data_IF_116944947356
#
_entry.id   IF_116944947356
#
_cell.length_a   1.000
_cell.length_b   1.000
_cell.length_c   1.000
_cell.angle_alpha   90.00
_cell.angle_beta   90.00
_cell.angle_gamma   90.00
#
_symmetry.space_group_name_H-M   'P 1'
#
loop_
_entity.id
_entity.type
_entity.pdbx_description
1 polymer ?
#
# COMPACT_ATOMS: atom_id res chain seq x y z
N UNK A 1 33.33 -24.07 17.60
CA UNK A 1 32.98 -25.00 16.05
C UNK A 1 31.49 -24.93 16.34
N UNK A 2 30.76 -24.20 15.48
CA UNK A 2 29.53 -24.11 15.60
C UNK A 2 29.16 -23.93 14.09
N UNK A 3 28.69 -24.76 13.47
CA UNK A 3 28.09 -24.83 12.38
C UNK A 3 26.83 -24.24 11.63
N UNK A 4 26.60 -23.01 11.25
CA UNK A 4 25.21 -22.62 11.19
C UNK A 4 24.79 -23.00 9.93
N UNK A 5 23.98 -23.86 9.69
CA UNK A 5 22.91 -24.23 8.53
C UNK A 5 22.27 -22.97 7.75
N UNK A 6 22.67 -23.65 6.32
CA UNK A 6 22.12 -23.07 5.24
C UNK A 6 20.31 -23.76 4.73
N UNK A 7 19.29 -22.80 4.94
CA UNK A 7 18.30 -23.23 4.48
C UNK A 7 18.34 -23.20 2.83
N UNK A 8 18.04 -24.60 2.37
CA UNK A 8 17.89 -24.16 0.53
C UNK A 8 16.42 -24.33 0.59
N UNK A 9 16.30 -23.26 -0.47
CA UNK A 9 14.68 -23.02 -0.57
C UNK A 9 15.28 -23.85 -1.65
N UNK A 10 13.76 -25.49 -1.44
CA UNK A 10 13.42 -26.03 -2.98
C UNK A 10 12.15 -25.57 -3.67
N UNK A 11 12.28 -24.46 -4.43
CA UNK A 11 11.30 -24.55 -5.64
C UNK A 11 10.22 -25.48 -5.79
N UNK A 12 8.67 -25.62 -5.80
CA UNK A 12 7.84 -26.81 -6.22
C UNK A 12 7.20 -26.48 -7.16
N UNK A 13 7.53 -26.78 -8.51
CA UNK A 13 7.18 -26.85 -9.54
C UNK A 13 5.73 -27.60 -9.66
N UNK A 14 4.44 -27.02 -9.78
CA UNK A 14 3.31 -27.69 -9.40
C UNK A 14 2.89 -27.40 -11.11
N UNK A 15 3.06 -28.76 -11.64
CA UNK A 15 2.59 -28.63 -13.21
C UNK A 15 1.14 -28.90 -13.62
N UNK A 16 0.35 -28.09 -13.83
CA UNK A 16 -0.77 -27.91 -14.04
C UNK A 16 -1.23 -28.63 -15.49
N UNK A 17 -2.17 -30.01 -15.12
CA UNK A 17 -1.98 -31.07 -16.09
C UNK A 17 -3.56 -30.52 -16.97
N UNK A 18 -3.70 -30.07 -17.91
CA UNK A 18 -5.16 -29.72 -18.45
C UNK A 18 -5.95 -31.01 -18.85
N UNK A 19 -7.12 -31.06 -17.85
CA UNK A 19 -7.85 -32.14 -18.67
C UNK A 19 -9.17 -31.55 -19.48
N UNK A 20 -8.86 -31.85 -21.11
CA UNK A 20 -9.84 -31.18 -22.10
C UNK A 20 -10.71 -32.49 -21.91
N UNK A 21 -12.20 -31.68 -20.93
CA UNK A 21 -13.20 -32.10 -21.63
C UNK A 21 -14.21 -32.25 -20.88
N UNK A 22 -15.64 -31.11 -21.13
CA UNK A 22 -16.81 -31.02 -20.64
C UNK A 22 -16.89 -29.59 -20.68
N UNK A 23 -18.32 -29.07 -21.99
CA UNK A 23 -18.20 -27.34 -22.29
C UNK A 23 -19.10 -27.28 -20.53
N UNK A 24 -18.28 -26.43 -19.74
CA UNK A 24 -18.91 -25.23 -19.12
C UNK A 24 -18.25 -23.97 -19.21
N UNK A 25 -19.31 -23.00 -18.85
CA UNK A 25 -18.41 -21.60 -18.75
C UNK A 25 -17.32 -21.60 -17.98
N UNK A 26 -16.16 -20.69 -18.21
CA UNK A 26 -15.33 -20.78 -16.74
C UNK A 26 -15.84 -20.81 -15.50
N UNK A 27 -15.92 -20.75 -14.67
CA UNK A 27 -15.86 -20.84 -13.30
C UNK A 27 -14.92 -19.32 -13.41
N UNK A 28 -15.58 -18.10 -12.77
CA UNK A 28 -14.99 -16.97 -13.07
C UNK A 28 -14.64 -17.38 -11.28
N UNK A 29 -13.16 -17.59 -11.42
CA UNK A 29 -12.52 -17.74 -9.88
C UNK A 29 -13.11 -16.35 -9.56
N UNK A 30 -13.09 -16.63 -7.70
CA UNK A 30 -13.01 -15.61 -6.95
C UNK A 30 -12.22 -14.42 -6.61
N UNK A 31 -12.40 -12.84 -6.83
CA UNK A 31 -11.74 -12.27 -6.67
C UNK A 31 -10.69 -12.41 -6.03
N UNK A 32 -10.61 -13.15 -5.02
CA UNK A 32 -9.32 -13.14 -4.24
C UNK A 32 -8.12 -13.84 -4.40
N UNK A 33 -8.28 -15.05 -5.86
CA UNK A 33 -7.22 -15.82 -5.85
C UNK A 33 -6.38 -15.21 -6.69
N UNK A 34 -6.14 -14.27 -7.37
CA UNK A 34 -5.31 -13.26 -8.07
C UNK A 34 -4.35 -12.65 -7.21
N UNK A 35 -4.70 -12.40 -6.28
CA UNK A 35 -3.57 -11.55 -5.31
C UNK A 35 -3.35 -13.02 -4.02
N UNK A 36 -3.01 -13.73 -4.78
CA UNK A 36 -1.62 -14.97 -4.25
C UNK A 36 -0.34 -14.34 -3.39
N UNK A 37 0.42 -15.17 -2.40
CA UNK A 37 1.26 -14.80 -1.61
C UNK A 37 2.56 -14.21 -2.53
N UNK A 38 2.32 -14.22 -3.74
CA UNK A 38 3.44 -13.53 -4.75
C UNK A 38 3.32 -12.10 -4.66
N UNK A 39 2.16 -11.02 -4.23
CA UNK A 39 1.98 -10.01 -4.19
C UNK A 39 3.71 -9.26 -3.26
N UNK A 40 3.71 -10.08 -2.27
CA UNK A 40 5.56 -9.76 -1.43
C UNK A 40 6.44 -10.67 -2.07
N UNK A 41 6.56 -11.23 -3.16
CA UNK A 41 7.70 -12.32 -3.28
C UNK A 41 7.75 -13.53 -2.39
N UNK A 42 7.11 -13.22 -1.34
CA UNK A 42 7.09 -14.26 -0.09
C UNK A 42 5.81 -14.84 0.52
N UNK A 43 6.10 -15.98 0.66
CA UNK A 43 4.83 -16.90 1.53
C UNK A 43 4.88 -15.76 3.39
N UNK A 44 3.46 -14.99 3.25
CA UNK A 44 3.14 -14.70 4.38
C UNK A 44 3.38 -15.37 5.61
N UNK A 45 3.61 -15.32 6.75
CA UNK A 45 3.53 -15.83 8.05
C UNK A 45 3.17 -15.43 9.00
N UNK A 46 1.82 -15.16 9.18
CA UNK A 46 1.17 -14.30 10.11
C UNK A 46 0.70 -15.53 11.62
N UNK A 47 1.59 -14.40 12.60
CA UNK A 47 1.53 -15.44 13.82
C UNK A 47 2.20 -16.77 13.96
N UNK A 48 3.24 -17.09 12.96
CA UNK A 48 3.87 -18.67 12.07
C UNK A 48 2.91 -19.30 11.74
N UNK A 49 1.92 -18.82 11.15
CA UNK A 49 1.35 -19.59 10.57
C UNK A 49 1.06 -19.36 8.69
N UNK A 50 1.23 -20.05 8.06
CA UNK A 50 1.07 -19.53 6.61
C UNK A 50 -0.23 -19.63 6.61
N UNK A 51 -0.53 -18.18 5.74
CA UNK A 51 -1.81 -17.52 5.62
C UNK A 51 -2.40 -17.88 3.67
N UNK A 52 -3.01 -18.70 4.16
CA UNK A 52 -3.35 -19.58 2.73
C UNK A 52 -4.71 -18.76 2.80
N UNK A 53 -5.32 -18.18 1.62
CA UNK A 53 -6.64 -17.49 0.86
C UNK A 53 -7.92 -18.12 1.47
N UNK A 54 -7.93 -18.87 2.53
CA UNK A 54 -9.16 -19.44 3.00
C UNK A 54 -9.76 -18.94 4.49
N UNK A 55 -9.67 -17.84 5.01
CA UNK A 55 -10.25 -17.95 6.26
C UNK A 55 -12.33 -17.77 6.11
N UNK A 56 -12.43 -18.90 6.84
CA UNK A 56 -14.16 -18.91 6.77
C UNK A 56 -15.09 -18.19 8.03
N UNK A 57 -13.78 -17.78 9.00
CA UNK A 57 -14.66 -17.49 9.97
C UNK A 57 -14.35 -16.11 10.74
N UNK A 58 -14.01 -14.90 10.00
CA UNK A 58 -14.02 -13.47 9.83
C UNK A 58 -15.30 -13.35 10.52
N UNK A 59 -15.86 -12.91 11.71
CA UNK A 59 -17.25 -12.05 12.14
C UNK A 59 -16.22 -10.32 11.86
N UNK A 60 -17.49 -9.96 10.92
CA UNK A 60 -17.90 -9.10 10.85
C UNK A 60 -18.00 -8.51 11.99
N UNK A 61 -17.69 -7.13 12.18
CA UNK A 61 -17.78 -6.24 13.41
C UNK A 61 -18.76 -5.37 13.47
N UNK A 62 -19.17 -5.34 14.17
CA UNK A 62 -20.50 -4.28 14.27
C UNK A 62 -20.58 -3.07 13.29
N UNK A 63 -21.55 -3.34 12.66
CA UNK A 63 -21.32 -1.74 11.50
C UNK A 63 -21.69 -0.05 12.01
N UNK A 64 -20.43 0.30 12.89
CA UNK A 64 -20.64 1.34 13.60
C UNK A 64 -21.10 2.71 12.34
N UNK A 65 -22.22 2.93 12.50
CA UNK A 65 -23.25 3.01 11.69
C UNK A 65 -23.11 4.80 11.86
N UNK A 66 -21.79 5.41 13.03
CA UNK A 66 -22.18 6.44 13.67
C UNK A 66 -20.97 6.91 14.26
N UNK A 67 -19.53 7.14 13.76
CA UNK A 67 -19.05 7.55 14.47
C UNK A 67 -19.05 9.18 14.93
N UNK A 68 -19.20 9.39 15.88
CA UNK A 68 -19.50 11.10 16.82
C UNK A 68 -18.45 11.64 16.55
N UNK A 69 -17.67 12.32 16.05
CA UNK A 69 -16.50 13.00 16.60
C UNK A 69 -16.31 13.51 17.44
N UNK A 70 -15.41 13.14 18.69
CA UNK A 70 -15.34 13.76 19.64
C UNK A 70 -14.32 15.45 19.83
N UNK A 71 -15.54 16.37 20.36
CA UNK A 71 -14.91 18.15 19.99
C UNK A 71 -13.64 18.20 20.92
N UNK A 72 -12.90 17.31 21.86
CA UNK A 72 -12.04 17.01 22.53
C UNK A 72 -11.03 16.69 21.98
N UNK A 73 -11.03 15.71 20.96
CA UNK A 73 -9.69 15.34 20.52
C UNK A 73 -9.11 16.21 19.84
N UNK A 74 -7.74 15.70 19.76
CA UNK A 74 -6.87 16.66 19.42
C UNK A 74 -6.12 16.30 17.80
N UNK A 75 -6.57 14.68 17.60
CA UNK A 75 -6.27 14.51 16.14
C UNK A 75 -7.37 15.16 14.83
N UNK A 76 -6.48 15.18 13.81
CA UNK A 76 -7.60 15.93 13.00
C UNK A 76 -7.84 15.00 12.05
N UNK A 77 -7.03 13.93 12.18
CA UNK A 77 -7.31 12.84 11.17
C UNK A 77 -7.90 11.64 11.70
N UNK A 78 -8.59 10.59 10.63
CA UNK A 78 -8.68 9.06 10.76
C UNK A 78 -7.63 8.29 10.08
N UNK A 79 -7.18 7.19 10.89
CA UNK A 79 -6.41 6.25 10.26
C UNK A 79 -7.27 4.99 10.00
N UNK A 80 -6.40 4.85 8.61
CA UNK A 80 -7.24 3.08 8.08
C UNK A 80 -6.09 2.57 7.49
N UNK A 81 -5.89 1.05 8.70
CA UNK A 81 -5.39 -0.09 8.31
C UNK A 81 -5.98 -1.05 7.36
N UNK A 82 -5.56 -1.30 6.63
CA UNK A 82 -6.13 -1.63 5.29
C UNK A 82 -5.93 -3.27 5.29
N UNK A 83 -6.63 -4.50 5.26
CA UNK A 83 -6.47 -5.46 5.34
C UNK A 83 -6.46 -6.38 4.03
N UNK A 84 -5.40 -7.16 3.34
CA UNK A 84 -5.38 -7.43 2.14
C UNK A 84 -6.17 -8.42 1.84
N UNK A 85 -6.42 -9.53 2.99
CA UNK A 85 -7.27 -10.69 2.57
C UNK A 85 -8.70 -10.30 3.02
N UNK A 86 -8.78 -9.88 4.03
CA UNK A 86 -10.14 -9.94 4.77
C UNK A 86 -11.01 -8.36 4.03
N UNK A 87 -11.05 -8.16 3.35
CA UNK A 87 -11.95 -7.10 2.13
C UNK A 87 -12.44 -6.18 3.12
N UNK A 88 -11.49 -5.60 3.67
CA UNK A 88 -11.74 -4.23 4.78
C UNK A 88 -10.63 -3.86 5.14
N UNK A 89 -11.29 -1.88 5.76
CA UNK A 89 -10.38 -1.19 6.32
C UNK A 89 -10.62 -1.45 7.71
N UNK A 90 -10.01 -1.21 8.81
CA UNK A 90 -10.59 -0.96 10.04
C UNK A 90 -10.24 0.63 10.24
N UNK A 91 -10.95 1.50 10.86
CA UNK A 91 -10.72 2.82 11.14
C UNK A 91 -10.17 2.89 12.59
N UNK A 92 -9.66 4.01 12.65
CA UNK A 92 -8.92 4.19 13.94
C UNK A 92 -8.96 5.99 14.19
N UNK A 93 -8.48 6.72 15.83
CA UNK A 93 -9.13 7.78 16.16
C UNK A 93 -7.66 8.18 16.99
N UNK A 94 -6.82 7.94 16.00
CA UNK A 94 -5.00 8.14 17.02
C UNK A 94 -4.58 9.91 17.15
N UNK A 95 -4.45 10.48 17.86
CA UNK A 95 -4.10 9.44 19.15
C UNK A 95 -5.18 9.38 20.01
N UNK A 96 -6.32 9.89 19.40
CA UNK A 96 -7.35 9.78 21.09
C UNK A 96 -7.58 8.23 21.17
N UNK A 97 -8.12 7.21 20.29
CA UNK A 97 -7.74 5.61 20.65
C UNK A 97 -6.66 5.39 19.75
N UNK A 98 -6.34 3.99 20.10
CA UNK A 98 -5.72 3.18 19.71
C UNK A 98 -6.56 1.85 19.21
N UNK A 99 -7.76 2.01 19.60
CA UNK A 99 -8.84 0.98 19.42
C UNK A 99 -9.49 1.57 18.13
N UNK A 100 -10.27 0.07 17.31
CA UNK A 100 -10.70 -0.04 16.60
C UNK A 100 -11.91 0.56 16.68
N UNK A 101 -12.53 1.90 15.59
CA UNK A 101 -13.80 2.49 16.24
C UNK A 101 -14.83 2.17 14.63
N UNK A 102 -14.30 1.70 13.83
CA UNK A 102 -15.29 0.83 12.52
C UNK A 102 -14.69 0.38 11.99
N UNK A 103 -15.36 -0.04 10.33
CA UNK A 103 -14.67 -0.29 9.67
C UNK A 103 -15.62 -0.09 8.40
N UNK A 104 -14.59 -0.56 6.80
CA UNK A 104 -15.33 0.01 5.61
C UNK A 104 -14.93 -1.60 5.08
N UNK A 105 -15.70 -2.33 4.38
CA UNK A 105 -16.34 -3.63 4.20
C UNK A 105 -16.15 -3.48 2.21
N UNK A 106 -15.44 -4.66 1.23
CA UNK A 106 -15.53 -4.77 0.49
C UNK A 106 -14.22 -3.73 -0.23
N UNK A 107 -12.71 -3.73 0.78
CA UNK A 107 -11.96 -3.32 0.00
C UNK A 107 -10.64 -4.18 0.50
N UNK A 108 -9.97 -3.90 -0.50
CA UNK A 108 -8.40 -4.44 0.05
C UNK A 108 -7.13 -3.68 -0.74
N UNK A 109 -5.97 -3.93 -0.33
CA UNK A 109 -5.08 -3.27 -1.28
C UNK A 109 -4.46 -2.09 -0.46
N UNK A 110 -4.13 -0.77 -1.36
CA UNK A 110 -3.45 0.17 -0.55
C UNK A 110 -4.44 1.52 -0.79
N UNK A 111 -3.95 2.65 0.12
CA UNK A 111 -4.86 3.59 0.40
C UNK A 111 -4.21 4.63 0.03
N UNK A 112 -4.67 5.90 -0.79
CA UNK A 112 -4.14 7.38 -0.87
C UNK A 112 -5.46 8.21 -0.64
N UNK A 113 -4.44 9.67 -0.71
CA UNK A 113 -5.37 10.70 -0.69
C UNK A 113 -4.56 11.84 -1.43
N UNK A 114 -5.66 13.10 -1.57
CA UNK A 114 -4.64 14.19 -2.30
C UNK A 114 -3.91 14.90 -1.76
N UNK A 115 -2.72 14.35 -0.69
CA UNK A 115 -1.89 15.82 -0.11
C UNK A 115 -0.53 15.35 0.03
N UNK A 116 0.20 16.23 -0.62
CA UNK A 116 1.35 16.59 0.24
C UNK A 116 1.08 16.57 1.17
N UNK A 117 2.37 15.57 2.10
CA UNK A 117 2.47 15.78 3.78
C UNK A 117 1.65 15.06 4.23
N UNK A 118 1.19 14.08 3.67
CA UNK A 118 0.12 12.86 4.20
C UNK A 118 -1.00 13.32 5.33
N UNK A 119 -1.81 14.66 4.78
CA UNK A 119 -3.25 13.98 5.04
C UNK A 119 -4.22 14.87 4.48
N UNK A 120 -5.37 13.91 3.58
CA UNK A 120 -6.18 14.76 2.72
C UNK A 120 -6.88 15.68 3.05
N UNK A 121 -7.94 16.28 2.40
CA UNK A 121 -8.76 16.99 2.51
C UNK A 121 -9.83 15.45 2.61
N UNK A 122 -11.02 15.72 3.98
CA UNK A 122 -12.11 15.26 3.73
C UNK A 122 -12.45 13.43 3.55
N UNK A 123 -11.86 13.08 2.20
CA UNK A 123 -11.77 12.48 0.63
C UNK A 123 -10.45 11.15 0.94
N UNK A 124 -10.63 10.19 0.82
CA UNK A 124 -9.08 9.24 0.32
C UNK A 124 -10.16 8.28 -0.48
N UNK A 125 -8.90 7.39 -1.24
CA UNK A 125 -8.87 6.52 -1.98
C UNK A 125 -8.26 5.13 -1.53
N UNK A 126 -9.28 4.16 -1.72
CA UNK A 126 -8.85 2.93 -1.11
C UNK A 126 -9.37 1.79 -2.42
N UNK A 127 -8.00 1.06 -2.97
CA UNK A 127 -8.05 0.04 -3.86
C UNK A 127 -9.15 -0.97 -3.72
N UNK A 128 -9.70 -1.37 -4.57
CA UNK A 128 -10.68 -2.13 -4.27
C UNK A 128 -10.63 -3.96 -4.91
N UNK A 129 -9.04 -4.47 -4.65
CA UNK A 129 -8.56 -5.87 -4.74
C UNK A 129 -8.91 -6.18 -6.05
N UNK A 130 -9.82 -6.04 -6.67
CA UNK A 130 -10.12 -6.60 -8.42
C UNK A 130 -10.09 -5.61 -9.62
N UNK A 131 -10.55 -4.72 -9.86
CA UNK A 131 -10.46 -3.62 -11.01
C UNK A 131 -10.90 -2.36 -10.82
N UNK A 132 -11.21 -2.06 -9.39
CA UNK A 132 -11.97 -0.53 -8.66
C UNK A 132 -11.15 0.22 -7.58
N UNK A 133 -10.91 1.16 -8.13
CA UNK A 133 -10.57 1.93 -6.68
C UNK A 133 -11.70 2.45 -6.45
N UNK A 134 -12.19 2.96 -4.93
CA UNK A 134 -13.20 3.73 -4.45
C UNK A 134 -12.79 4.78 -3.67
N UNK A 135 -13.33 6.22 -4.03
CA UNK A 135 -13.41 7.29 -3.42
C UNK A 135 -14.21 7.19 -2.26
N UNK A 136 -13.55 7.57 -0.70
CA UNK A 136 -14.76 7.58 0.28
C UNK A 136 -14.60 9.03 1.05
N UNK A 137 -15.47 9.48 1.58
CA UNK A 137 -15.56 10.91 2.09
C UNK A 137 -15.58 10.07 3.93
N UNK A 138 -14.72 10.45 4.67
CA UNK A 138 -14.11 10.59 6.30
C UNK A 138 -15.74 10.21 7.01
N UNK A 139 -15.84 9.30 7.96
CA UNK A 139 -15.21 8.31 7.93
C UNK A 139 -15.31 7.17 7.55
N UNK A 140 -16.63 6.73 6.60
CA UNK A 140 -16.29 6.28 5.71
C UNK A 140 -17.89 6.07 4.24
N UNK A 141 -18.08 7.32 4.37
CA UNK A 141 -18.82 6.83 3.09
C UNK A 141 -18.33 7.05 1.41
N UNK A 142 -18.66 6.03 1.11
CA UNK A 142 -18.30 5.98 -1.08
C UNK A 142 -18.88 7.24 -1.25
N UNK A 143 -18.44 7.74 -1.86
CA UNK A 143 -18.75 8.81 -3.07
C UNK A 143 -18.63 8.07 -4.41
N UNK A 144 -17.59 7.86 -5.40
CA UNK A 144 -17.30 7.20 -6.30
C UNK A 144 -16.64 6.07 -6.69
N UNK A 145 -16.95 4.91 -7.53
CA UNK A 145 -15.63 4.27 -8.05
C UNK A 145 -15.47 4.43 -9.13
N UNK A 146 -13.96 3.99 -9.66
CA UNK A 146 -13.45 3.95 -10.98
C UNK A 146 -13.04 2.58 -11.28
N UNK A 147 -13.47 2.06 -12.55
CA UNK A 147 -12.97 1.06 -12.65
C UNK A 147 -11.41 0.92 -13.39
N UNK A 148 -10.62 0.13 -12.95
CA UNK A 148 -9.09 0.40 -13.22
C UNK A 148 -8.88 -0.73 -14.27
N UNK A 149 -8.78 -0.59 -15.35
CA UNK A 149 -8.60 -1.38 -16.91
C UNK A 149 -7.08 -2.52 -16.85
N UNK A 150 -7.14 -3.45 -17.10
CA UNK A 150 -6.33 -4.36 -17.41
C UNK A 150 -5.16 -4.60 -16.11
N UNK A 151 -5.96 -4.74 -15.02
CA UNK A 151 -4.62 -5.31 -14.08
C UNK A 151 -5.68 -5.68 -12.63
N UNK A 152 -4.31 -5.65 -11.64
CA UNK A 152 -4.89 -5.91 -10.15
C UNK A 152 -3.85 -4.36 -9.89
N UNK A 153 -5.34 -3.36 -9.51
CA UNK A 153 -4.85 -2.42 -8.76
C UNK A 153 -4.01 -2.71 -7.38
N UNK A 154 -3.02 -2.33 -7.45
CA UNK A 154 -2.16 -2.42 -6.09
C UNK A 154 -1.84 -1.04 -5.48
N UNK A 155 -1.42 -0.12 -5.75
CA UNK A 155 -1.29 0.73 -5.58
C UNK A 155 -2.29 2.42 -5.76
N UNK A 156 -2.29 3.59 -5.13
CA UNK A 156 -2.63 4.63 -5.27
C UNK A 156 -1.89 5.71 -5.34
N UNK A 157 -1.50 7.31 -5.98
CA UNK A 157 -1.40 8.19 -5.40
C UNK A 157 -2.11 9.58 -6.23
N UNK A 158 -2.11 10.56 -5.60
CA UNK A 158 -3.06 11.60 -6.04
C UNK A 158 -2.28 13.17 -5.69
N UNK A 159 -2.11 13.44 -7.03
CA UNK A 159 -1.48 14.91 -7.25
C UNK A 159 -1.96 15.81 -6.60
N UNK A 160 -1.51 17.39 -6.08
CA UNK A 160 -2.51 18.34 -5.65
C UNK A 160 -3.87 19.04 -6.77
N UNK A 161 -3.37 19.28 -7.78
CA UNK A 161 -4.73 19.03 -8.99
C UNK A 161 -5.81 18.04 -9.04
N UNK A 162 -5.60 17.40 -8.58
CA UNK A 162 -6.62 15.92 -8.56
C UNK A 162 -6.57 14.74 -9.20
N UNK A 163 -5.66 14.65 -9.88
CA UNK A 163 -4.86 13.34 -10.76
C UNK A 163 -4.89 12.35 -10.47
N UNK A 164 -5.22 11.19 -10.19
CA UNK A 164 -5.05 9.59 -9.45
C UNK A 164 -4.58 8.91 -10.70
N UNK A 165 -3.34 8.81 -10.05
CA UNK A 165 -2.31 7.31 -10.75
C UNK A 165 -2.82 6.06 -9.84
N UNK A 166 -3.06 4.96 -10.81
CA UNK A 166 -2.95 4.17 -9.63
C UNK A 166 -2.21 2.64 -10.58
N UNK A 167 -1.29 1.96 -9.95
CA UNK A 167 -0.59 1.24 -9.99
C UNK A 167 -1.51 -0.26 -10.46
N UNK A 168 -0.52 -1.16 -11.12
CA UNK A 168 -0.99 -2.35 -11.61
C UNK A 168 -0.22 -3.45 -10.67
N UNK A 169 -0.50 -4.20 -10.24
CA UNK A 169 0.56 -5.22 -9.62
C UNK A 169 1.01 -6.47 -10.64
N UNK A 170 -0.38 -6.92 -11.90
CA UNK A 170 0.47 -7.93 -12.55
C UNK A 170 1.04 -7.70 -13.81
N UNK A 171 1.31 -6.12 -13.99
CA UNK A 171 1.57 -6.34 -15.72
C UNK A 171 2.62 -4.72 -15.63
N UNK A 172 2.76 -4.18 -14.27
CA UNK A 172 3.39 -3.03 -13.92
C UNK A 172 3.25 -1.93 -14.54
N UNK A 173 1.95 -1.68 -15.00
CA UNK A 173 1.39 -0.22 -15.85
C UNK A 173 0.95 0.74 -14.38
N UNK A 174 0.53 1.74 -14.76
CA UNK A 174 0.06 3.02 -14.15
C UNK A 174 -1.23 3.31 -15.07
N UNK A 175 -2.41 3.61 -14.17
CA UNK A 175 -3.32 4.26 -15.30
C UNK A 175 -3.62 5.62 -14.37
N UNK A 176 -3.55 6.45 -15.16
CA UNK A 176 -3.28 8.34 -14.57
C UNK A 176 -5.51 9.05 -14.90
N UNK A 177 -6.03 8.76 -13.97
CA UNK A 177 -7.04 9.42 -14.00
C UNK A 177 -7.42 10.76 -13.99
N UNK A 178 -7.29 11.81 -15.13
CA UNK A 178 -7.55 13.12 -14.96
C UNK A 178 -8.62 13.64 -13.79
N UNK A 179 -8.48 14.47 -13.33
CA UNK A 179 -9.42 14.85 -11.61
C UNK A 179 -10.14 13.85 -11.55
N UNK A 180 -9.25 12.32 -11.08
CA UNK A 180 -9.66 11.12 -10.48
C UNK A 180 -11.37 11.03 -11.40
N UNK A 181 -11.12 11.13 -12.85
CA UNK A 181 -12.47 10.69 -13.73
C UNK A 181 -12.49 10.06 -14.56
N UNK A 182 -13.57 9.82 -15.49
CA UNK A 182 -13.08 8.92 -16.81
C UNK A 182 -12.59 7.41 -16.40
N UNK A 183 -12.44 7.55 -17.73
CA UNK A 183 -11.19 5.79 -17.71
C UNK A 183 -10.04 5.59 -17.77
N UNK A 184 -9.93 6.49 -17.51
CA UNK A 184 -7.99 6.54 -16.94
C UNK A 184 -7.32 6.52 -18.79
N UNK A 185 -6.41 6.82 -18.55
CA UNK A 185 -5.21 6.40 -19.72
C UNK A 185 -4.33 5.35 -18.64
N UNK A 186 -3.82 4.30 -19.45
CA UNK A 186 -3.00 3.32 -18.97
C UNK A 186 -1.55 3.98 -19.86
N UNK A 187 -0.61 4.11 -18.96
CA UNK A 187 1.15 4.17 -18.78
C UNK A 187 1.56 2.74 -18.98
N UNK A 188 2.22 2.15 -19.83
CA UNK A 188 2.98 0.99 -20.48
C UNK A 188 4.51 1.52 -19.40
N UNK A 189 4.86 1.38 -18.22
CA UNK A 189 5.90 1.23 -17.53
C UNK A 189 6.99 0.75 -18.12
N UNK A 190 8.53 0.68 -17.60
CA UNK A 190 9.62 -0.46 -17.51
C UNK A 190 9.72 -1.34 -16.28
N UNK A 191 8.44 -1.60 -15.73
CA UNK A 191 8.19 -3.02 -14.60
C UNK A 191 7.62 -3.78 -15.12
N UNK A 192 8.20 -4.86 -14.66
CA UNK A 192 7.35 -5.90 -15.07
C UNK A 192 5.69 -6.02 -13.62
N UNK A 193 6.47 -5.59 -12.08
CA UNK A 193 5.41 -5.30 -11.41
C UNK A 193 5.45 -4.19 -10.99
N UNK A 194 4.21 -2.93 -10.37
CA UNK A 194 4.38 -1.66 -9.84
C UNK A 194 4.01 -2.46 -8.26
N UNK A 195 4.48 -1.81 -7.41
CA UNK A 195 3.75 -1.68 -6.27
C UNK A 195 3.53 -0.35 -5.25
N UNK A 196 4.02 0.48 -5.53
CA UNK A 196 4.01 1.53 -4.74
C UNK A 196 4.34 2.83 -5.63
N UNK A 197 3.45 4.31 -5.28
CA UNK A 197 3.41 5.24 -6.42
C UNK A 197 3.46 6.25 -5.37
N UNK A 198 3.50 7.89 -5.35
CA UNK A 198 3.28 8.91 -4.81
C UNK A 198 3.99 9.97 -5.72
N UNK A 199 3.06 11.44 -4.95
CA UNK A 199 3.43 12.63 -6.20
C UNK A 199 4.40 13.23 -5.33
N UNK A 200 5.48 14.01 -5.92
CA UNK A 200 6.32 15.45 -5.44
C UNK A 200 5.16 16.51 -5.31
N UNK A 201 5.95 17.16 -4.55
CA UNK A 201 5.24 18.41 -4.59
C UNK A 201 4.99 19.42 -6.11
N UNK A 202 5.66 19.02 -6.74
CA UNK A 202 5.94 19.48 -8.32
C UNK A 202 4.46 19.05 -9.34
N UNK A 203 4.54 17.77 -8.80
CA UNK A 203 3.49 16.92 -9.74
C UNK A 203 4.11 15.70 -10.61
N UNK A 204 5.22 15.48 -10.00
CA UNK A 204 6.37 14.25 -10.58
C UNK A 204 5.78 13.07 -9.79
N UNK A 205 5.44 12.45 -10.63
CA UNK A 205 4.58 10.91 -10.08
C UNK A 205 5.56 10.07 -10.03
N UNK A 206 5.97 9.71 -8.59
CA UNK A 206 7.10 8.27 -9.11
C UNK A 206 6.81 6.95 -8.34
N UNK A 207 7.21 6.06 -8.70
CA UNK A 207 6.80 4.44 -8.18
C UNK A 207 7.83 3.44 -8.27
N UNK A 208 7.67 2.31 -7.05
CA UNK A 208 8.62 1.50 -7.45
C UNK A 208 8.17 0.53 -8.14
N UNK A 209 9.18 -1.05 -8.12
CA UNK A 209 8.76 -1.77 -8.38
C UNK A 209 9.76 -2.94 -8.71
N UNK A 210 9.52 -4.11 -9.50
CA UNK A 210 10.30 -4.96 -10.47
C UNK A 210 10.58 -4.51 -11.65
N UNK A 211 11.75 -4.68 -12.11
CA UNK A 211 11.49 -4.95 -14.02
C UNK A 211 11.47 -6.41 -13.91
N UNK A 212 11.46 -7.10 -15.39
CA UNK A 212 11.19 -7.94 -15.66
C UNK A 212 12.64 -9.09 -15.36
N UNK A 213 13.62 -8.26 -14.96
CA UNK A 213 14.95 -9.42 -14.41
C UNK A 213 14.77 -9.44 -12.85
N UNK A 214 13.57 -8.96 -12.14
CA UNK A 214 13.45 -8.95 -10.91
C UNK A 214 14.39 -8.24 -9.80
N UNK A 215 14.91 -7.21 -10.77
CA UNK A 215 15.69 -5.87 -9.75
C UNK A 215 14.54 -4.84 -9.68
N UNK A 216 14.89 -4.39 -8.18
CA UNK A 216 14.41 -3.41 -7.52
C UNK A 216 14.88 -2.09 -8.45
N UNK A 217 13.54 -1.43 -8.92
CA UNK A 217 13.73 0.03 -9.81
C UNK A 217 12.71 0.94 -9.22
N UNK A 218 12.88 2.29 -8.79
CA UNK A 218 12.61 3.68 -8.64
C UNK A 218 12.23 4.36 -9.95
N UNK A 219 10.91 4.78 -10.20
CA UNK A 219 10.46 5.07 -11.80
C UNK A 219 10.53 6.45 -11.56
N UNK A 220 10.34 7.24 -12.39
CA UNK A 220 9.74 9.18 -12.30
C UNK A 220 8.83 9.22 -13.97
N UNK A 221 7.95 9.26 -13.51
CA UNK A 221 7.02 10.21 -14.24
C UNK A 221 7.05 11.66 -14.60
N UNK A 222 7.82 12.52 -15.28
CA UNK A 222 7.77 13.74 -14.98
C UNK A 222 6.40 14.76 -15.19
N UNK A 223 6.12 15.48 -14.60
CA UNK A 223 4.95 16.48 -14.54
C UNK A 223 4.90 16.72 -16.21
N UNK A 224 3.52 16.73 -16.56
CA UNK A 224 3.45 17.27 -18.20
C UNK A 224 4.11 16.13 -19.25
N UNK A 225 4.87 15.12 -18.90
CA UNK A 225 6.14 13.84 -19.63
C UNK A 225 4.97 12.96 -20.04
N UNK A 226 5.19 12.33 -20.99
CA UNK A 226 4.62 10.87 -21.59
C UNK A 226 6.00 10.14 -21.10
N UNK A 227 7.22 10.36 -20.94
CA UNK A 227 8.39 9.33 -20.77
C UNK A 227 9.09 9.00 -19.45
N UNK A 228 9.15 7.87 -18.87
CA UNK A 228 9.54 7.45 -17.81
C UNK A 228 11.28 7.58 -18.09
N UNK A 229 11.19 7.88 -16.36
CA UNK A 229 12.99 7.93 -16.24
C UNK A 229 13.23 7.01 -14.86
N UNK A 230 14.22 6.32 -15.08
CA UNK A 230 14.73 5.79 -14.20
C UNK A 230 16.13 6.32 -13.01
N UNK A 231 15.32 6.75 -11.50
CA UNK A 231 16.34 7.22 -10.42
C UNK A 231 16.68 6.19 -10.36
N UNK A 232 17.89 6.45 -10.09
CA UNK A 232 19.03 5.74 -9.33
C UNK A 232 19.36 6.32 -8.22
N UNK A 233 19.04 5.18 -6.98
CA UNK A 233 19.31 5.65 -5.73
C UNK A 233 20.97 5.20 -5.09
N UNK A 234 21.44 5.96 -4.36
CA UNK A 234 22.80 5.77 -4.26
C UNK A 234 22.63 4.63 -2.99
N UNK A 235 22.20 4.18 -2.36
CA UNK A 235 21.57 3.02 -1.85
C UNK A 235 20.88 1.89 -2.63
N UNK A 236 21.48 0.82 -1.49
CA UNK A 236 20.44 -0.38 -2.29
C UNK A 236 18.89 -0.44 -1.53
N UNK A 237 18.30 -0.49 -2.34
CA UNK A 237 16.76 -0.86 -1.96
C UNK A 237 16.46 -1.91 -2.06
N UNK A 238 16.26 -3.49 -0.88
CA UNK A 238 15.93 -4.62 -0.93
C UNK A 238 14.15 -4.90 -1.68
N UNK A 239 13.58 -4.24 -1.42
CA UNK A 239 12.02 -4.65 -1.59
C UNK A 239 11.57 -3.56 -1.58
N UNK A 240 10.66 -3.47 -2.45
CA UNK A 240 9.52 -1.95 -2.90
C UNK A 240 8.81 -2.08 -1.94
N UNK A 241 8.37 -0.71 -1.38
CA UNK A 241 7.22 -0.33 -0.34
C UNK A 241 7.27 1.32 -0.55
N UNK A 242 6.02 1.57 0.52
CA UNK A 242 6.01 3.19 0.30
C UNK A 242 6.82 4.02 -0.63
N UNK A 243 5.70 4.56 -1.21
CA UNK A 243 6.90 6.10 -1.86
C UNK A 243 6.31 6.98 -1.49
N UNK A 244 6.61 8.03 -1.03
CA UNK A 244 5.81 9.31 -0.70
C UNK A 244 6.77 10.45 -0.66
N UNK A 245 6.09 11.42 -0.64
CA UNK A 245 6.27 13.09 -0.76
C UNK A 245 6.58 13.42 0.88
N UNK A 246 7.41 13.76 1.81
CA UNK A 246 7.44 13.87 3.28
C UNK A 246 7.68 15.47 3.58
N UNK A 247 7.16 16.36 2.71
CA UNK A 247 7.60 17.78 2.44
C UNK A 247 8.81 18.30 2.12
N UNK A 248 9.87 17.37 2.25
CA UNK A 248 11.02 17.94 1.70
C UNK A 248 12.15 17.24 1.10
N UNK A 249 11.80 15.73 1.43
CA UNK A 249 12.35 14.56 0.94
C UNK A 249 10.99 13.08 0.22
N UNK A 250 12.04 12.68 -0.86
CA UNK A 250 11.41 11.85 -1.48
C UNK A 250 11.05 10.51 -0.25
N UNK A 251 10.58 9.99 -0.02
CA UNK A 251 10.69 8.79 0.76
C UNK A 251 10.27 7.47 0.22
N UNK A 252 11.28 6.57 0.38
CA UNK A 252 11.05 4.61 -0.23
C UNK A 252 11.16 4.09 0.89
N UNK A 253 10.47 3.04 1.40
CA UNK A 253 10.11 2.23 2.76
C UNK A 253 10.55 1.10 1.83
N UNK A 254 11.96 0.33 2.24
CA UNK A 254 12.46 -1.13 2.11
C UNK A 254 11.61 -2.13 3.28
N UNK A 255 11.20 -2.61 2.42
CA UNK A 255 10.28 -3.78 3.35
C UNK A 255 11.17 -5.09 4.12
N UNK A 256 12.08 -5.22 3.71
CA UNK A 256 12.96 -6.41 4.40
C UNK A 256 14.16 -5.64 4.84
N UNK A 257 13.94 -4.42 5.09
CA UNK A 257 15.00 -3.83 6.39
C UNK A 257 14.01 -3.12 6.74
N UNK A 258 12.78 -2.47 6.89
CA UNK A 258 11.88 -1.49 7.71
C UNK A 258 13.14 -0.47 8.25
N UNK A 259 13.04 0.22 6.71
CA UNK A 259 13.62 1.54 7.01
C UNK A 259 13.31 2.16 5.66
N UNK A 260 12.88 3.62 5.89
CA UNK A 260 12.30 4.72 5.25
C UNK A 260 13.98 5.41 5.31
N UNK A 261 13.79 5.49 3.27
CA UNK A 261 15.13 5.86 2.75
C UNK A 261 14.87 7.54 2.51
N UNK A 262 15.11 8.91 2.59
CA UNK A 262 15.07 10.19 2.42
C UNK A 262 16.07 10.47 1.74
N UNK A 263 15.43 11.01 0.25
CA UNK A 263 16.32 11.24 -1.24
C UNK A 263 16.00 12.69 -1.61
N UNK A 264 16.94 13.49 -1.60
CA UNK A 264 17.15 14.77 -2.33
C UNK A 264 17.57 13.66 -3.96
N UNK A 265 16.67 14.60 -4.61
CA UNK A 265 16.75 14.31 -6.22
C UNK A 265 17.28 15.63 -6.96
N UNK A 266 18.46 14.91 -7.66
CA UNK A 266 19.45 15.74 -9.03
C UNK A 266 19.29 14.85 -9.94
N UNK A 267 18.16 15.53 -10.80
CA UNK A 267 18.21 15.08 -12.07
C UNK A 267 17.33 13.31 -11.95
N UNK A 268 18.35 12.24 -12.55
CA UNK A 268 17.89 10.98 -12.39
C UNK A 268 18.70 10.82 -11.38
N UNK A 269 19.05 11.17 -10.12
CA UNK A 269 19.99 10.59 -9.07
C UNK A 269 19.53 11.14 -7.63
N UNK A 270 18.71 10.02 -6.99
CA UNK A 270 18.51 10.06 -5.63
C UNK A 270 19.34 9.57 -4.49
N UNK A 271 20.18 11.07 -3.93
CA UNK A 271 21.16 10.86 -3.22
C UNK A 271 20.38 10.55 -1.41
N UNK A 272 20.81 10.14 -1.15
CA UNK A 272 20.38 9.02 0.62
C UNK A 272 20.77 10.54 1.39
N UNK A 273 19.82 10.59 2.01
CA UNK A 273 20.11 11.89 2.98
C UNK A 273 19.95 11.89 4.36
N UNK A 274 18.86 10.56 4.88
CA UNK A 274 18.34 9.82 6.51
C UNK A 274 17.90 8.59 5.80
N UNK A 275 17.74 7.81 7.06
CA UNK A 275 17.27 6.74 7.10
C UNK A 275 16.46 6.97 8.64
N UNK A 276 15.23 6.41 8.09
CA UNK A 276 13.91 6.37 9.22
C UNK A 276 14.18 4.67 9.73
N UNK A 277 14.52 3.81 10.90
CA UNK A 277 14.11 2.75 11.25
C UNK A 277 12.77 2.81 12.14
N UNK A 278 11.99 1.85 11.51
CA UNK A 278 11.05 1.42 12.18
C UNK A 278 11.18 0.20 12.90
N UNK A 279 11.88 0.28 14.22
CA UNK A 279 12.28 -1.21 15.09
C UNK A 279 10.97 -1.80 15.57
N UNK A 280 11.35 -2.68 15.05
CA UNK A 280 10.28 -4.20 15.65
C UNK A 280 9.28 -4.57 14.89
N UNK A 281 9.23 -3.76 13.79
CA UNK A 281 8.23 -3.90 12.22
C UNK A 281 8.78 -5.55 11.63
N UNK A 282 7.83 -6.17 11.60
CA UNK A 282 7.99 -7.43 10.96
C UNK A 282 7.87 -7.69 9.37
N UNK A 283 6.51 -7.14 9.00
CA UNK A 283 6.40 -7.04 7.38
C UNK A 283 5.02 -6.32 7.34
N UNK A 284 5.89 -4.56 7.26
CA UNK A 284 4.94 -3.79 7.16
C UNK A 284 5.32 -3.38 5.33
N UNK A 285 4.22 -3.25 4.73
CA UNK A 285 3.92 -2.57 3.16
C UNK A 285 3.94 -1.73 2.99
N UNK A 286 3.23 -0.92 3.55
CA UNK A 286 2.88 0.51 3.34
C UNK A 286 2.64 1.09 4.65
N UNK A 287 3.57 1.98 4.33
CA UNK A 287 3.90 3.20 5.41
C UNK A 287 3.27 4.19 4.97
N UNK A 288 2.51 5.27 6.19
CA UNK A 288 1.92 6.81 5.47
C UNK A 288 2.49 7.83 6.93
N UNK A 289 3.40 8.92 6.14
CA UNK A 289 3.93 9.38 6.73
C UNK A 289 3.19 10.66 6.98
N UNK A 290 2.57 11.26 8.46
CA UNK A 290 1.81 12.02 8.59
C UNK A 290 1.57 13.31 9.92
N UNK A 291 1.64 14.04 9.81
CA UNK A 291 1.89 15.15 11.21
C UNK A 291 3.00 14.52 12.82
N UNK A 292 3.94 14.24 11.93
CA UNK A 292 5.17 13.73 12.67
C UNK A 292 5.59 12.61 12.95
N UNK A 293 4.28 11.30 12.26
CA UNK A 293 4.86 10.20 12.77
C UNK A 293 4.39 8.92 11.29
N UNK A 294 4.75 7.95 11.41
CA UNK A 294 4.52 6.81 10.29
C UNK A 294 3.68 5.82 11.03
N UNK A 295 2.62 5.82 10.21
CA UNK A 295 1.56 4.38 10.57
C UNK A 295 2.06 3.57 9.54
N UNK A 296 1.86 2.63 9.67
CA UNK A 296 1.87 1.24 9.35
C UNK A 296 0.61 0.09 9.47
N UNK A 297 0.14 -1.19 8.50
CA UNK A 297 0.30 -1.65 8.52
C UNK A 297 1.30 -3.30 8.70
N UNK A 298 1.33 -3.60 9.60
CA UNK A 298 2.35 -4.99 9.79
C UNK A 298 1.69 -6.41 9.54
N UNK A 299 1.44 -6.80 8.83
CA UNK A 299 1.02 -8.24 8.29
C UNK A 299 1.49 -9.45 9.29
N UNK A 300 3.31 -9.02 9.56
CA UNK A 300 3.65 -9.84 10.41
C UNK A 300 3.14 -9.79 11.56
N UNK A 301 3.44 -8.84 12.37
CA UNK A 301 2.67 -8.96 13.65
C UNK A 301 1.26 -8.57 13.94
N UNK A 302 0.74 -8.76 12.91
CA UNK A 302 -0.86 -8.73 12.75
C UNK A 302 -1.88 -7.43 13.49
N UNK A 303 -0.93 -6.40 13.04
CA UNK A 303 -1.46 -5.23 13.76
C UNK A 303 -1.34 -4.03 13.08
N UNK A 304 -2.06 -2.56 13.07
CA UNK A 304 -1.35 -1.52 12.93
C UNK A 304 -0.44 -0.99 13.91
N UNK A 305 0.68 -0.19 13.12
CA UNK A 305 1.72 0.18 14.61
C UNK A 305 1.73 1.96 14.31
N UNK A 306 2.20 2.59 15.11
CA UNK A 306 2.77 4.13 15.13
C UNK A 306 3.67 4.27 15.34
N UNK A 307 5.03 5.13 14.66
CA UNK A 307 5.91 5.27 14.70
C UNK A 307 6.70 6.75 14.85
N UNK A 308 7.75 7.44 15.29
CA UNK A 308 7.81 8.39 15.55
C UNK A 308 8.82 9.34 14.00
N UNK A 309 8.24 10.29 13.36
CA UNK A 309 8.86 10.75 12.01
C UNK A 309 9.52 11.80 11.95
N UNK A 310 10.78 12.10 11.97
CA UNK A 310 11.46 10.88 11.49
C UNK A 310 12.94 10.38 12.17
N UNK A 311 12.20 10.51 13.35
CA UNK A 311 13.29 9.91 14.47
C UNK A 311 13.55 8.66 14.41
N UNK A 312 12.53 7.94 14.27
CA UNK A 312 12.83 5.90 14.18
C UNK A 312 11.83 5.65 15.67
N UNK A 313 12.63 4.20 15.63
CA UNK A 313 12.70 3.60 16.88
C UNK A 313 12.19 2.77 16.95
N UNK A 314 11.11 2.29 18.02
CA UNK A 314 10.04 1.54 18.12
C UNK A 314 8.93 2.12 18.54
N UNK A 315 7.78 1.14 18.21
CA UNK A 315 6.05 1.99 17.57
C UNK A 315 6.14 2.71 19.38
N UNK A 316 5.46 3.69 19.09
CA UNK A 316 4.85 4.25 20.34
C UNK A 316 3.68 4.15 20.31
N UNK A 317 2.87 3.32 19.37
CA UNK A 317 1.31 2.78 19.33
C UNK A 317 1.12 1.84 18.76
N UNK A 318 0.18 0.74 19.46
CA UNK A 318 -0.19 -0.22 18.61
C UNK A 318 -1.89 -0.08 18.42
N UNK A 319 -2.33 0.02 17.11
CA UNK A 319 -3.74 -0.32 17.21
C UNK A 319 -4.21 -1.82 17.71
N UNK A 320 -5.09 -1.68 18.06
CA UNK A 320 -6.16 -2.82 18.65
C UNK A 320 -7.53 -2.67 17.80
N UNK A 321 -7.37 -4.28 17.13
CA UNK A 321 -8.61 -4.59 16.74
C UNK A 321 -8.97 -5.28 15.72
N UNK A 322 -9.64 -6.18 15.03
CA UNK A 322 -9.83 -7.15 14.23
C UNK A 322 -8.43 -6.59 12.91
N UNK A 323 -7.73 -7.77 12.61
CA UNK A 323 -6.72 -7.79 11.21
C UNK A 323 -6.71 -9.12 11.00
N UNK A 324 -6.83 -8.96 9.48
CA UNK A 324 -6.33 -10.44 8.82
C UNK A 324 -5.07 -10.53 8.58
N UNK A 325 -4.32 -9.62 7.41
CA UNK A 325 -3.14 -9.18 6.79
C UNK A 325 -3.18 -8.10 6.72
N UNK A 326 -2.58 -6.97 7.58
CA UNK A 326 -2.64 -5.94 7.48
C UNK A 326 -1.61 -5.05 6.43
N UNK A 327 -1.97 -4.81 5.45
CA UNK A 327 -0.37 -4.36 4.48
C UNK A 327 -1.01 -2.52 3.98
N UNK A 328 -2.12 -2.13 3.60
CA UNK A 328 -2.03 -0.83 3.50
C UNK A 328 -2.89 -0.17 4.69
N UNK A 329 -2.42 0.80 4.47
CA UNK A 329 -2.93 2.52 5.29
C UNK A 329 -2.86 3.37 4.70
N UNK A 330 -3.97 4.56 4.76
CA UNK A 330 -3.90 6.19 4.71
C UNK A 330 -4.32 6.90 6.26
N UNK A 331 -4.07 8.01 6.17
CA UNK A 331 -4.59 9.03 6.87
C UNK A 331 -5.58 9.99 6.30
N UNK A 332 -6.32 10.13 6.82
CA UNK A 332 -6.82 11.31 6.17
C UNK A 332 -7.88 12.45 6.82
N UNK A 333 -8.09 13.81 6.88
CA UNK A 333 -8.78 14.72 7.61
C UNK A 333 -9.87 14.37 8.33
N UNK A 334 -10.48 14.64 9.28
CA UNK A 334 -11.69 14.59 9.97
C UNK A 334 -12.61 15.78 9.19
#
# INVERSE_FOLDING_TARGET
>A
MNTTGFVKYAGALIALAICSACGGAPAVAPPNAALDSTYIGRTLSVNGRLVTAAHPNLRALPDYATIVPDRHAKSKLFEYIINFYGTYASIFDYPKSDEQIGQITNVGGQGCTNVLYGYGKKTFWIVAGTDQITEYRVPKKPLKTLSVPYGEPSSCAMDTSGDLAVGNLSNGDIVIFKNASGSGVIMTTPLAREYFDGYDNKGNLFFDGFTPGSAFELVELPMGSSKFQTITTSNRVSFPGSVQWDGKYLTVFDQDTAEIYQYTLSGTKAKLEGTVSLTGSSDCAQTWIATGVVYCGDAGNGNGEVYKYPAGGSAIAVFTGQFDVPLGVVAAEK
#
